data_IF_392085642718
#
_entry.id   IF_392085642718
#
_cell.length_a   1.000
_cell.length_b   1.000
_cell.length_c   1.000
_cell.angle_alpha   90.00
_cell.angle_beta   90.00
_cell.angle_gamma   90.00
#
_symmetry.space_group_name_H-M   'P 1'
#
loop_
_entity.id
_entity.type
_entity.pdbx_description
1 polymer ?
#
# COMPACT_ATOMS: atom_id res chain seq x y z
N UNK A 1 4.85 10.73 8.14
CA UNK A 1 3.80 10.01 7.28
C UNK A 1 4.20 9.19 6.48
N UNK A 2 3.69 8.36 6.29
CA UNK A 2 4.11 7.11 5.40
C UNK A 2 3.96 7.47 4.20
N UNK A 3 4.58 7.39 3.06
CA UNK A 3 4.53 7.84 1.45
C UNK A 3 4.79 6.46 0.66
N UNK A 4 3.85 7.05 -0.44
CA UNK A 4 3.93 6.08 -1.60
C UNK A 4 5.25 5.64 -2.54
N UNK A 5 5.75 4.81 -2.50
CA UNK A 5 6.77 4.81 -3.45
C UNK A 5 6.55 5.16 -5.28
N UNK A 6 5.69 4.76 -5.36
CA UNK A 6 5.31 5.06 -6.78
C UNK A 6 5.18 6.92 -7.11
N UNK A 7 4.98 7.82 -6.03
CA UNK A 7 3.75 9.16 -6.29
C UNK A 7 4.76 10.35 -5.53
N UNK A 8 5.19 9.61 -4.45
CA UNK A 8 5.61 10.83 -3.50
C UNK A 8 4.63 11.17 -2.52
N UNK A 9 3.13 10.70 -2.52
CA UNK A 9 1.94 10.98 -2.07
C UNK A 9 2.32 10.65 -0.11
N UNK A 10 1.77 11.40 0.26
CA UNK A 10 1.60 10.47 1.61
C UNK A 10 0.53 10.31 1.92
N UNK A 11 0.83 8.59 2.44
CA UNK A 11 -0.72 7.46 2.79
C UNK A 11 -1.41 8.26 3.84
N UNK A 12 -2.47 8.96 3.55
CA UNK A 12 -3.72 8.92 4.98
C UNK A 12 -3.65 7.86 6.00
N UNK A 13 -3.69 8.42 6.93
CA UNK A 13 -3.86 7.65 8.23
C UNK A 13 -5.53 7.33 7.81
N UNK A 14 -6.35 6.42 7.63
CA UNK A 14 -7.44 5.86 7.95
C UNK A 14 -7.92 5.73 9.60
N UNK A 15 -8.95 6.70 9.46
CA UNK A 15 -9.03 7.11 10.92
C UNK A 15 -10.85 6.31 11.17
N UNK A 16 -10.96 5.43 12.11
CA UNK A 16 -12.32 4.68 12.39
C UNK A 16 -12.07 3.23 12.44
N UNK A 17 -13.01 2.97 13.19
CA UNK A 17 -12.90 1.29 13.37
C UNK A 17 -12.29 0.96 14.60
N UNK A 18 -12.24 -0.50 14.99
CA UNK A 18 -11.56 -1.30 16.06
C UNK A 18 -9.86 -1.02 16.09
N UNK A 19 -9.13 -0.47 15.00
CA UNK A 19 -8.06 -0.33 14.97
C UNK A 19 -7.64 1.16 15.52
N UNK A 20 -7.85 1.92 15.32
CA UNK A 20 -7.75 3.71 15.92
C UNK A 20 -8.36 3.19 17.65
N UNK A 21 -9.71 2.34 17.78
CA UNK A 21 -9.93 2.04 19.00
C UNK A 21 -8.60 1.40 20.16
N UNK A 22 -7.95 0.93 18.94
CA UNK A 22 -7.24 -0.16 19.88
C UNK A 22 -5.25 0.92 19.56
N UNK A 23 -5.85 2.41 19.13
CA UNK A 23 -4.48 3.07 19.15
C UNK A 23 -3.62 2.46 18.19
N UNK A 24 -4.20 1.47 16.86
CA UNK A 24 -3.24 1.18 15.66
C UNK A 24 -3.48 1.82 14.57
N UNK A 25 -2.54 2.86 13.91
CA UNK A 25 -2.32 3.25 12.73
C UNK A 25 -2.36 2.54 11.57
N UNK A 26 -3.77 2.42 10.97
CA UNK A 26 -4.09 1.46 9.52
C UNK A 26 -4.13 3.12 8.82
N UNK A 27 -3.08 2.82 7.70
CA UNK A 27 -3.00 3.32 6.51
C UNK A 27 -3.88 3.11 5.30
N UNK A 28 -4.57 3.87 4.40
CA UNK A 28 -4.98 3.32 3.27
C UNK A 28 -3.86 3.15 1.93
N UNK A 29 -3.48 2.09 1.86
CA UNK A 29 -2.50 1.67 0.73
C UNK A 29 -2.33 0.14 0.97
N UNK A 30 -1.18 -0.35 0.23
CA UNK A 30 -0.23 -1.40 0.22
C UNK A 30 1.32 -1.81 0.91
N UNK A 31 1.75 -2.93 1.45
CA UNK A 31 2.97 -2.62 2.14
C UNK A 31 3.64 -3.91 2.04
N UNK A 32 4.94 -4.14 1.06
CA UNK A 32 5.58 -5.00 0.79
C UNK A 32 5.96 -5.75 2.44
N UNK A 33 5.73 -6.92 2.55
CA UNK A 33 6.00 -7.57 3.61
C UNK A 33 7.38 -8.07 3.55
N UNK A 34 8.09 -7.79 2.61
CA UNK A 34 9.67 -7.96 2.49
C UNK A 34 10.41 -7.18 2.62
N UNK A 35 10.09 -5.57 2.04
CA UNK A 35 11.21 -4.06 2.29
C UNK A 35 10.65 -3.64 2.46
N UNK A 36 9.17 -3.52 3.11
CA UNK A 36 8.37 -2.71 3.25
C UNK A 36 8.59 -1.72 3.04
N UNK A 37 8.19 -1.07 1.33
CA UNK A 37 7.70 -0.46 0.33
C UNK A 37 6.53 -0.10 0.52
N UNK A 38 5.70 0.96 0.70
CA UNK A 38 4.77 1.41 0.99
C UNK A 38 3.79 2.10 -0.86
N UNK A 39 2.75 1.53 -1.33
CA UNK A 39 2.16 1.64 -2.24
C UNK A 39 0.95 2.72 -1.92
N UNK A 40 0.36 3.64 -2.40
CA UNK A 40 -0.98 4.29 -2.52
C UNK A 40 -1.59 3.40 -3.56
N UNK A 41 -3.23 3.26 -2.74
CA UNK A 41 -4.65 2.43 -3.15
C UNK A 41 -4.79 2.84 -5.09
N UNK A 42 -4.40 4.07 -5.09
CA UNK A 42 -4.42 4.48 -6.86
C UNK A 42 -3.18 4.32 -7.82
N UNK A 43 -2.06 4.23 -7.24
CA UNK A 43 -0.88 3.83 -7.87
C UNK A 43 -0.96 2.09 -7.09
N UNK A 44 -1.27 1.51 -6.60
CA UNK A 44 -1.80 0.22 -6.71
C UNK A 44 -3.16 -0.31 -8.00
N UNK A 45 -4.13 0.45 -7.84
CA UNK A 45 -5.09 0.40 -9.06
C UNK A 45 -4.51 0.40 -10.58
N UNK A 46 -3.98 1.76 -10.65
CA UNK A 46 -3.08 2.06 -11.98
C UNK A 46 -2.27 0.77 -12.59
N UNK A 47 -1.83 -0.03 -11.58
CA UNK A 47 -0.22 -0.72 -11.30
C UNK A 47 -1.40 -2.20 -11.97
N UNK A 48 -2.78 -2.25 -11.51
CA UNK A 48 -3.42 -3.79 -11.94
C UNK A 48 -4.02 -3.40 -13.07
N UNK A 49 -4.28 -2.11 -13.76
CA UNK A 49 -4.74 -2.11 -15.08
C UNK A 49 -3.40 -2.64 -16.27
N UNK A 50 -2.51 -1.55 -15.67
CA UNK A 50 -1.31 -1.57 -16.16
C UNK A 50 -1.06 -2.80 -17.08
N UNK A 51 -0.60 -3.96 -15.85
CA UNK A 51 -0.49 -5.54 -15.88
C UNK A 51 -1.60 -6.47 -16.24
N UNK A 52 -2.83 -5.88 -16.89
CA UNK A 52 -3.83 -6.37 -16.99
C UNK A 52 -4.20 -7.65 -16.04
N UNK A 53 -4.06 -7.38 -14.56
CA UNK A 53 -4.54 -8.07 -13.41
C UNK A 53 -3.11 -9.27 -13.41
N UNK A 54 -2.40 -9.02 -13.68
CA UNK A 54 -1.10 -10.38 -13.62
C UNK A 54 -0.18 -9.29 -12.71
N UNK A 55 -0.80 -10.36 -11.21
CA UNK A 55 0.68 -10.13 -10.26
C UNK A 55 0.34 -8.57 -10.14
N UNK A 56 -0.60 -7.55 -9.29
CA UNK A 56 -0.77 -6.28 -9.30
C UNK A 56 0.17 -6.30 -7.57
N UNK A 57 0.05 -7.40 -6.90
CA UNK A 57 0.35 -7.33 -5.71
C UNK A 57 2.22 -7.55 -6.03
N UNK A 58 2.94 -7.80 -6.72
CA UNK A 58 3.90 -7.79 -6.43
C UNK A 58 5.05 -6.73 -6.13
N UNK A 59 5.71 -6.63 -5.62
CA UNK A 59 6.71 -5.36 -4.99
C UNK A 59 7.42 -5.27 -6.23
N UNK A 60 7.57 -3.27 -6.69
CA UNK A 60 7.75 -3.25 -7.64
C UNK A 60 9.96 -2.81 -7.59
N UNK A 61 10.56 -3.00 -5.86
CA UNK A 61 11.50 -3.10 -5.41
C UNK A 61 12.38 -4.37 -5.45
N UNK A 62 11.33 -5.38 -4.87
CA UNK A 62 11.96 -6.71 -4.43
C UNK A 62 11.40 -8.02 -4.96
N UNK A 63 10.40 -8.07 -5.74
CA UNK A 63 9.44 -9.00 -6.16
C UNK A 63 8.40 -9.67 -5.37
N UNK A 64 8.63 -9.16 -3.89
CA UNK A 64 8.18 -9.52 -2.94
C UNK A 64 6.46 -9.14 -3.14
N UNK A 65 5.34 -9.38 -1.70
CA UNK A 65 3.91 -9.38 -2.39
C UNK A 65 3.57 -7.97 -1.08
N UNK A 66 2.71 -7.55 -2.00
CA UNK A 66 2.34 -6.15 -1.30
C UNK A 66 0.85 -6.99 -0.75
N UNK A 67 0.74 -6.33 0.39
CA UNK A 67 0.05 -6.87 1.50
C UNK A 67 -1.10 -5.08 1.67
N UNK A 68 -2.33 -5.77 2.61
CA UNK A 68 -3.41 -4.15 2.34
C UNK A 68 -3.06 -4.32 3.90
N UNK A 69 -3.07 -3.12 4.35
CA UNK A 69 -2.56 -2.49 5.31
C UNK A 69 -3.88 -1.35 5.93
#
# INVERSE_FOLDING_TARGET
MPECERCGTHLDAVSGGLKDALGLASYDGYECDRCGTLLCSDCYNKRTVELAGAAPDSCPQCDGRLEKR
#
